data_IF_840525187446
#
_entry.id   IF_840525187446
#
_cell.length_a   1.000
_cell.length_b   1.000
_cell.length_c   1.000
_cell.angle_alpha   90.00
_cell.angle_beta   90.00
_cell.angle_gamma   90.00
#
_symmetry.space_group_name_H-M   'P 1'
#
loop_
_entity.id
_entity.type
_entity.pdbx_description
1 polymer ?
#
# COMPACT_ATOMS: atom_id res chain seq x y z
N UNK A 1 27.08 -0.35 4.94
CA UNK A 1 25.52 -1.10 5.78
C UNK A 1 25.67 -1.21 7.46
N UNK A 2 24.80 -0.33 7.75
CA UNK A 2 25.02 -0.39 9.16
C UNK A 2 23.85 -0.47 10.19
N UNK A 3 23.27 -1.84 10.31
CA UNK A 3 22.64 -2.25 10.81
C UNK A 3 21.99 -1.66 11.80
N UNK A 4 20.63 -1.30 12.04
CA UNK A 4 20.25 -0.90 12.97
C UNK A 4 19.86 -1.59 14.22
N UNK A 5 20.95 -1.51 15.20
CA UNK A 5 20.77 -2.55 16.75
C UNK A 5 19.83 -1.93 17.46
N UNK A 6 18.91 -3.25 17.91
CA UNK A 6 18.38 -2.71 19.42
C UNK A 6 19.27 -2.91 20.10
N UNK A 7 19.79 -2.04 20.79
CA UNK A 7 20.76 -2.19 22.30
C UNK A 7 19.78 -1.78 23.30
N UNK A 8 19.34 -2.88 24.02
CA UNK A 8 18.93 -3.04 25.23
C UNK A 8 20.33 -2.53 26.05
N UNK A 9 20.49 -1.53 27.03
CA UNK A 9 21.61 -1.56 28.05
C UNK A 9 21.08 -0.39 29.33
N UNK A 10 21.67 -1.10 30.34
CA UNK A 10 21.07 -0.14 31.71
C UNK A 10 21.69 1.10 31.88
N UNK A 11 20.47 1.27 32.85
CA UNK A 11 20.87 2.52 33.86
C UNK A 11 22.15 3.47 33.87
N UNK A 12 22.55 4.42 33.51
CA UNK A 12 23.68 5.27 34.74
C UNK A 12 22.58 6.30 35.02
N UNK A 13 22.15 6.89 35.98
CA UNK A 13 22.46 8.06 36.79
C UNK A 13 22.52 8.85 36.39
N UNK A 14 22.12 10.11 35.91
CA UNK A 14 22.77 11.68 36.61
C UNK A 14 21.57 12.58 36.81
N UNK A 15 21.85 12.70 37.75
CA UNK A 15 20.36 13.87 38.34
C UNK A 15 20.97 15.41 38.13
N UNK A 16 20.15 15.75 37.13
CA UNK A 16 20.27 17.32 37.03
C UNK A 16 18.29 17.41 37.16
N UNK A 17 18.06 17.79 38.46
CA UNK A 17 15.92 17.71 37.97
C UNK A 17 15.86 19.41 37.32
N UNK A 18 15.60 19.27 35.82
CA UNK A 18 14.06 20.09 35.21
C UNK A 18 13.42 19.34 34.95
N UNK A 19 12.11 19.74 36.09
CA UNK A 19 10.77 19.84 35.73
C UNK A 19 10.63 19.60 34.29
N UNK A 20 10.21 18.85 33.50
CA UNK A 20 9.23 18.55 31.87
C UNK A 20 8.68 17.56 31.91
N UNK A 21 7.55 17.95 32.40
CA UNK A 21 5.71 17.10 31.44
C UNK A 21 6.08 17.29 30.17
N UNK A 22 6.89 16.64 29.13
CA UNK A 22 7.21 16.51 28.50
C UNK A 22 5.72 16.01 27.66
N UNK A 23 4.71 15.90 27.22
CA UNK A 23 3.97 15.33 26.52
C UNK A 23 4.40 14.19 26.01
N UNK A 24 3.40 12.84 26.39
CA UNK A 24 3.55 11.58 25.85
C UNK A 24 3.36 11.50 24.77
N UNK A 25 4.39 11.50 23.93
CA UNK A 25 4.18 11.00 22.38
C UNK A 25 3.02 10.66 21.90
N UNK A 26 2.71 9.32 22.80
CA UNK A 26 1.22 8.34 22.41
C UNK A 26 0.09 8.95 22.07
N UNK A 27 0.18 10.74 22.85
CA UNK A 27 -1.62 11.15 22.75
C UNK A 27 -1.06 12.51 21.69
N UNK A 28 0.09 12.47 21.17
CA UNK A 28 0.54 13.37 19.64
C UNK A 28 0.38 12.88 18.24
N UNK A 29 -0.17 13.55 17.59
CA UNK A 29 -0.28 13.17 16.26
C UNK A 29 1.08 13.58 15.49
N UNK A 30 2.01 12.62 14.75
CA UNK A 30 1.91 11.17 15.17
C UNK A 30 2.56 10.04 16.39
N UNK A 31 1.95 9.63 16.10
CA UNK A 31 2.06 8.63 17.95
C UNK A 31 3.00 8.28 18.14
N UNK A 32 4.16 9.06 17.41
CA UNK A 32 5.75 8.37 18.09
C UNK A 32 6.71 9.51 17.95
N UNK A 33 7.99 9.21 18.66
CA UNK A 33 9.12 10.18 18.22
C UNK A 33 9.59 10.61 17.12
N UNK A 34 9.33 11.50 16.65
CA UNK A 34 9.81 11.75 15.23
C UNK A 34 9.89 13.70 15.34
N UNK A 35 10.49 14.05 14.13
CA UNK A 35 11.03 15.85 13.87
C UNK A 35 9.52 16.15 13.05
N UNK A 36 8.85 16.78 13.59
CA UNK A 36 7.14 17.19 13.42
C UNK A 36 7.14 18.67 12.44
N UNK A 37 8.20 19.03 12.68
CA UNK A 37 8.29 20.58 11.70
C UNK A 37 8.63 20.53 10.13
N UNK A 38 7.33 20.97 9.60
CA UNK A 38 7.52 20.80 8.61
C UNK A 38 8.62 21.85 7.60
N UNK A 39 9.16 22.78 8.38
CA UNK A 39 10.25 23.34 8.00
C UNK A 39 12.01 22.62 7.60
N UNK A 40 11.79 21.87 8.78
CA UNK A 40 13.18 20.56 8.82
C UNK A 40 12.74 20.31 7.69
N UNK A 41 12.06 19.40 6.87
CA UNK A 41 11.67 18.83 5.66
C UNK A 41 12.18 19.28 4.16
N UNK A 42 12.45 18.22 3.20
CA UNK A 42 12.50 18.64 1.89
C UNK A 42 10.93 18.57 1.17
N UNK A 43 10.29 17.63 2.08
CA UNK A 43 8.59 17.82 1.17
C UNK A 43 7.60 18.24 2.11
N UNK A 44 6.55 18.93 1.17
CA UNK A 44 5.73 19.65 2.32
C UNK A 44 4.26 19.25 1.24
N UNK A 45 3.35 19.23 1.85
CA UNK A 45 2.17 19.08 1.95
C UNK A 45 1.16 20.49 1.56
N UNK A 46 1.30 20.60 0.09
CA UNK A 46 0.66 22.10 -0.37
C UNK A 46 -0.68 21.94 0.88
N UNK A 47 -0.63 23.78 1.37
CA UNK A 47 -1.79 23.92 2.13
C UNK A 47 -3.08 24.06 1.39
N UNK A 48 -4.16 22.63 1.96
CA UNK A 48 -5.30 22.52 0.91
C UNK A 48 -5.23 21.66 -0.20
N UNK A 49 -6.53 21.47 -0.64
CA UNK A 49 -6.60 19.89 -1.25
C UNK A 49 -7.96 20.47 -2.33
N UNK A 50 -7.58 19.38 -2.79
CA UNK A 50 -9.03 19.82 -3.92
C UNK A 50 -10.15 18.62 -4.38
N UNK A 51 -11.72 18.95 -4.17
CA UNK A 51 -12.18 17.62 -4.45
C UNK A 51 -12.52 17.27 -5.84
N UNK A 52 -12.10 15.89 -6.34
CA UNK A 52 -12.36 15.86 -7.66
C UNK A 52 -14.27 15.17 -7.50
N UNK A 53 -14.52 15.52 -9.31
CA UNK A 53 -15.84 15.23 -9.38
C UNK A 53 -16.63 13.63 -9.02
N UNK A 54 -15.38 12.70 -8.84
CA UNK A 54 -15.97 11.69 -8.35
C UNK A 54 -16.34 11.61 -6.57
N UNK A 55 -15.36 12.70 -5.95
CA UNK A 55 -15.78 13.02 -4.46
C UNK A 55 -14.37 12.34 -3.96
N UNK A 56 -13.39 12.13 -4.60
CA UNK A 56 -12.29 11.83 -4.22
C UNK A 56 -11.72 13.47 -4.05
N UNK A 57 -10.61 13.07 -2.80
CA UNK A 57 -9.98 14.18 -2.19
C UNK A 57 -8.64 14.32 -2.19
N UNK A 58 -7.99 15.21 -2.84
CA UNK A 58 -6.49 14.84 -3.33
C UNK A 58 -5.51 16.30 -2.77
N UNK A 59 -4.88 15.74 -2.18
CA UNK A 59 -3.28 16.50 -1.31
C UNK A 59 -2.51 16.63 -2.44
N UNK A 60 -2.15 17.94 -2.39
CA UNK A 60 -0.48 18.05 -3.30
C UNK A 60 0.64 17.94 -2.34
N UNK A 61 1.56 17.49 -3.49
CA UNK A 61 2.83 17.23 -2.23
C UNK A 61 3.70 18.38 -3.09
N UNK A 62 4.62 18.98 -2.45
CA UNK A 62 5.81 19.46 -3.34
C UNK A 62 7.20 19.61 -2.25
N UNK A 63 8.48 20.12 -3.31
CA UNK A 63 9.87 19.82 -2.59
C UNK A 63 9.91 21.52 -1.87
N UNK A 64 10.90 21.74 -0.81
CA UNK A 64 10.59 22.92 -0.42
C UNK A 64 12.23 23.51 -0.26
N UNK A 65 12.71 24.15 -0.12
CA UNK A 65 13.75 24.68 0.41
C UNK A 65 13.55 24.31 2.21
N UNK A 66 14.69 23.68 3.04
CA UNK A 66 14.26 23.49 4.25
C UNK A 66 15.29 24.30 5.44
N UNK A 67 15.21 24.47 6.14
CA UNK A 67 16.21 25.46 6.97
C UNK A 67 16.95 24.02 7.64
N UNK A 68 18.62 24.67 7.35
CA UNK A 68 19.41 23.87 7.88
C UNK A 68 20.31 22.63 7.75
N UNK A 69 21.29 22.09 8.77
CA UNK A 69 21.83 20.89 8.51
C UNK A 69 20.89 19.92 8.84
N UNK A 70 19.69 20.04 9.20
CA UNK A 70 18.30 19.12 9.89
C UNK A 70 18.44 17.29 8.82
N UNK A 71 18.80 16.48 9.71
CA UNK A 71 18.92 15.00 9.38
C UNK A 71 17.57 14.86 7.81
N UNK A 72 16.25 15.36 8.58
CA UNK A 72 15.12 15.01 7.76
C UNK A 72 15.46 16.26 6.28
N UNK A 73 16.10 16.93 6.53
CA UNK A 73 16.23 17.96 5.08
C UNK A 73 16.96 17.07 4.05
N UNK A 74 17.96 15.83 4.65
CA UNK A 74 18.92 15.16 4.18
C UNK A 74 18.33 13.56 3.48
N UNK A 75 17.11 13.60 3.71
CA UNK A 75 16.26 12.58 3.51
C UNK A 75 15.64 12.89 1.53
N UNK A 76 15.25 11.73 0.73
CA UNK A 76 15.15 12.26 -0.30
C UNK A 76 13.89 11.41 -0.81
N UNK A 77 13.10 10.57 -0.03
CA UNK A 77 11.80 10.05 -0.28
C UNK A 77 10.98 10.48 0.58
N UNK A 78 10.04 9.96 0.76
CA UNK A 78 8.80 9.68 1.54
C UNK A 78 8.06 8.71 1.15
N UNK A 79 7.43 7.59 2.22
CA UNK A 79 6.95 6.27 1.54
C UNK A 79 5.59 6.33 2.19
N UNK A 80 5.07 7.47 3.09
CA UNK A 80 3.61 7.12 3.69
C UNK A 80 2.95 8.60 4.36
N UNK A 81 2.11 8.33 3.74
CA UNK A 81 1.21 9.25 4.40
C UNK A 81 0.43 9.37 5.37
N UNK A 82 0.22 10.10 6.65
CA UNK A 82 -0.38 9.56 8.12
C UNK A 82 -1.55 10.69 7.91
N UNK A 83 -2.60 10.51 8.32
CA UNK A 83 -3.80 11.84 8.68
C UNK A 83 -4.02 11.19 9.99
N UNK A 84 -4.20 12.65 10.68
CA UNK A 84 -5.16 12.21 11.97
C UNK A 84 -6.63 12.67 11.53
N UNK A 85 -7.27 11.71 12.04
CA UNK A 85 -8.82 11.24 11.82
C UNK A 85 -9.80 11.10 12.81
N UNK A 86 -11.20 11.21 12.88
CA UNK A 86 -12.09 10.99 14.19
C UNK A 86 -12.00 9.11 14.37
N UNK A 87 -11.79 9.13 15.20
CA UNK A 87 -12.11 7.72 15.84
C UNK A 87 -13.11 7.01 15.05
N UNK A 88 -13.94 7.50 14.75
CA UNK A 88 -15.50 6.74 14.79
C UNK A 88 -15.25 6.71 12.98
N UNK A 89 -14.32 6.97 12.77
CA UNK A 89 -14.10 6.80 10.51
C UNK A 89 -13.26 5.45 10.20
N UNK A 90 -13.32 5.01 11.11
CA UNK A 90 -12.66 3.65 10.81
C UNK A 90 -13.33 2.62 9.08
N UNK A 91 -13.31 2.29 8.07
CA UNK A 91 -13.23 2.15 6.81
C UNK A 91 -13.70 3.08 6.31
N UNK A 92 -13.67 4.43 6.58
CA UNK A 92 -13.89 5.55 5.62
C UNK A 92 -13.22 5.93 4.50
N UNK A 93 -11.98 5.46 4.29
CA UNK A 93 -11.12 5.51 3.03
C UNK A 93 -11.19 4.02 2.52
N UNK A 94 -11.51 3.58 1.52
CA UNK A 94 -11.27 2.84 1.05
C UNK A 94 -10.47 2.69 -0.24
N UNK A 95 -9.85 3.44 -0.39
CA UNK A 95 -8.36 3.42 -1.17
C UNK A 95 -7.91 4.86 -1.49
N UNK A 96 -6.61 4.44 -1.84
CA UNK A 96 -5.80 5.87 -2.02
C UNK A 96 -5.02 5.31 -3.35
N UNK A 97 -4.46 6.90 -4.10
CA UNK A 97 -3.88 6.42 -5.47
C UNK A 97 -2.64 7.81 -4.96
N UNK A 98 -1.76 7.84 -5.73
CA UNK A 98 -0.56 8.85 -6.17
C UNK A 98 -0.47 8.53 -7.68
N UNK A 99 -1.14 9.66 -8.02
CA UNK A 99 -0.56 10.52 -9.70
C UNK A 99 -1.54 9.56 -10.31
N UNK A 100 -2.41 9.29 -9.77
CA UNK A 100 -3.57 7.79 -10.52
C UNK A 100 -3.39 6.63 -10.17
N UNK A 101 -1.87 6.59 -9.62
CA UNK A 101 -1.83 4.95 -9.09
C UNK A 101 -2.16 4.30 -7.99
N UNK A 102 -2.26 3.21 -7.74
CA UNK A 102 -2.96 2.82 -6.21
C UNK A 102 -2.13 2.56 -5.27
N UNK A 103 -1.83 2.94 -3.97
CA UNK A 103 -1.31 2.62 -3.03
C UNK A 103 -1.21 1.42 -2.62
N UNK A 104 -0.93 1.40 -1.54
CA UNK A 104 -1.68 0.36 -0.68
C UNK A 104 -2.45 0.43 -0.34
N UNK A 105 -3.39 -0.47 0.34
CA UNK A 105 -4.67 -0.59 1.08
C UNK A 105 -4.23 0.37 2.10
N UNK A 106 -5.26 1.60 2.75
CA UNK A 106 -5.36 2.47 3.59
C UNK A 106 -5.21 1.56 5.23
N UNK A 107 -5.11 1.68 5.71
CA UNK A 107 -4.98 1.23 7.28
C UNK A 107 -4.99 2.46 8.41
N UNK A 108 -6.54 1.94 9.65
CA UNK A 108 -6.75 2.77 10.38
C UNK A 108 -6.27 2.24 11.79
N UNK A 109 -5.16 3.20 12.52
CA UNK A 109 -5.12 2.57 13.96
C UNK A 109 -5.58 3.69 14.82
N UNK A 110 -6.06 3.02 16.41
CA UNK A 110 -6.36 4.28 17.22
C UNK A 110 -4.82 4.56 18.22
N UNK A 111 -4.76 5.97 18.63
CA UNK A 111 -3.51 5.51 19.42
C UNK A 111 -4.72 6.53 21.02
N UNK A 112 -3.33 7.14 21.35
CA UNK A 112 -3.62 7.90 22.89
C UNK A 112 -3.65 6.75 24.30
N UNK A 113 -3.98 7.23 24.96
CA UNK A 113 -4.38 6.34 26.37
C UNK A 113 -5.19 5.60 26.71
N UNK A 114 -6.49 6.26 26.16
CA UNK A 114 -7.66 5.40 25.67
C UNK A 114 -8.51 5.22 24.44
N UNK A 115 -7.67 5.10 23.06
CA UNK A 115 -7.94 4.76 22.04
C UNK A 115 -8.83 5.89 21.70
N UNK A 116 -8.57 7.21 22.15
CA UNK A 116 -9.89 8.63 21.87
C UNK A 116 -8.96 9.44 20.54
N UNK A 117 -7.98 8.74 20.11
CA UNK A 117 -7.42 9.59 18.51
C UNK A 117 -7.31 8.24 17.63
N UNK A 118 -7.12 8.82 16.17
CA UNK A 118 -7.27 7.41 15.23
C UNK A 118 -6.27 8.31 14.11
N UNK A 119 -5.62 7.55 13.58
CA UNK A 119 -5.24 7.86 12.16
C UNK A 119 -4.93 6.83 10.53
N UNK A 120 -5.30 7.80 9.77
CA UNK A 120 -4.88 6.36 8.46
C UNK A 120 -3.60 6.57 8.01
N UNK A 121 -2.91 5.25 7.73
CA UNK A 121 -1.90 5.39 7.25
C UNK A 121 -2.07 4.84 5.41
N UNK A 122 -1.62 5.63 4.72
CA UNK A 122 -1.28 5.65 3.51
C UNK A 122 -0.12 5.21 2.73
N UNK A 123 0.31 3.69 2.82
CA UNK A 123 1.69 3.58 2.02
C UNK A 123 2.31 3.31 1.12
N UNK A 124 3.29 3.16 0.08
CA UNK A 124 3.75 3.21 -0.86
C UNK A 124 3.38 4.01 -1.93
N UNK A 125 3.90 5.63 -1.64
CA UNK A 125 3.73 6.76 -1.69
C UNK A 125 4.75 6.80 -2.99
N UNK A 126 5.86 6.47 -2.74
CA UNK A 126 7.05 6.16 -3.47
C UNK A 126 7.31 7.53 -4.24
N UNK A 127 7.39 8.49 -3.59
CA UNK A 127 7.44 9.64 -3.62
C UNK A 127 8.77 10.33 -3.27
N UNK A 128 9.70 10.83 -4.07
CA UNK A 128 11.23 11.05 -3.95
C UNK A 128 11.39 12.47 -4.56
N UNK A 129 12.39 13.21 -4.10
CA UNK A 129 12.97 14.64 -4.24
C UNK A 129 12.61 14.84 -5.93
N UNK A 130 12.65 13.74 -6.72
CA UNK A 130 12.34 13.55 -7.91
C UNK A 130 11.00 13.77 -8.98
N UNK A 131 10.07 13.98 -8.11
CA UNK A 131 8.68 13.56 -8.25
C UNK A 131 7.98 14.18 -7.52
N UNK A 132 8.48 14.65 -6.70
CA UNK A 132 7.33 15.25 -5.61
C UNK A 132 6.63 16.67 -6.07
N UNK A 133 7.06 17.61 -6.72
CA UNK A 133 6.60 18.27 -7.28
C UNK A 133 5.44 18.84 -7.70
N UNK A 134 4.46 18.88 -7.75
CA UNK A 134 2.97 18.41 -8.38
C UNK A 134 2.46 16.63 -8.28
N UNK A 135 3.07 16.18 -7.21
CA UNK A 135 2.53 14.63 -6.85
C UNK A 135 1.28 15.41 -6.41
N UNK A 136 0.17 13.83 -6.93
CA UNK A 136 -1.17 13.76 -6.04
C UNK A 136 -1.34 12.73 -5.24
N UNK A 137 -1.52 13.08 -3.94
CA UNK A 137 -2.22 11.70 -2.99
C UNK A 137 -3.65 11.65 -3.17
N UNK A 138 -4.52 11.19 -3.46
CA UNK A 138 -6.10 10.96 -3.55
C UNK A 138 -6.30 9.90 -2.46
N UNK A 139 -7.08 10.24 -2.13
CA UNK A 139 -8.31 9.56 -1.07
C UNK A 139 -9.50 9.30 -1.55
N UNK A 140 -10.26 7.72 -1.44
CA UNK A 140 -11.31 7.98 -1.96
C UNK A 140 -12.15 7.61 -0.40
N UNK A 141 -13.67 8.33 -0.26
CA UNK A 141 -14.12 7.98 0.75
C UNK A 141 -15.16 6.26 0.58
N UNK A 142 -15.39 5.94 1.68
CA UNK A 142 -16.40 4.85 1.64
C UNK A 142 -17.82 5.73 1.96
N UNK A 143 -18.68 5.50 0.31
CA UNK A 143 -20.04 6.54 0.55
C UNK A 143 -20.98 5.81 1.66
N UNK A 144 -21.07 4.57 1.79
CA UNK A 144 -22.03 3.63 3.24
C UNK A 144 -21.42 3.84 4.97
N UNK A 145 -19.96 4.71 4.92
CA UNK A 145 -19.10 4.55 6.33
C UNK A 145 -19.98 5.95 6.58
N UNK A 146 -19.25 6.09 8.23
CA UNK A 146 -19.77 7.29 8.90
C UNK A 146 -19.39 8.44 8.53
N UNK A 147 -17.91 8.33 7.56
CA UNK A 147 -17.18 9.41 7.71
C UNK A 147 -17.09 9.19 6.04
N UNK A 148 -18.16 9.99 4.82
CA UNK A 148 -18.35 10.06 3.59
C UNK A 148 -17.18 11.17 2.85
N UNK A 149 -16.92 12.24 3.36
CA UNK A 149 -16.27 13.08 3.25
C UNK A 149 -14.99 13.70 4.37
N UNK A 150 -13.83 14.82 3.74
CA UNK A 150 -13.06 14.88 4.53
C UNK A 150 -13.66 16.06 5.42
N UNK A 151 -14.68 16.71 5.70
CA UNK A 151 -15.08 17.51 6.95
C UNK A 151 -15.38 16.44 7.87
N UNK A 152 -16.27 15.25 7.80
CA UNK A 152 -16.39 14.22 8.48
C UNK A 152 -15.23 13.31 8.98
N UNK A 153 -14.04 13.58 8.45
CA UNK A 153 -13.45 12.63 8.30
C UNK A 153 -12.37 13.47 9.86
N UNK A 154 -11.97 14.77 9.17
CA UNK A 154 -11.04 14.90 10.18
C UNK A 154 -11.74 15.61 11.39
N UNK A 155 -10.66 15.76 12.83
CA UNK A 155 -11.61 15.69 14.23
C UNK A 155 -11.87 16.64 14.43
N UNK A 156 -11.77 17.80 13.72
CA UNK A 156 -12.29 19.49 13.55
C UNK A 156 -14.15 19.39 13.36
N UNK A 157 -13.94 18.66 11.97
CA UNK A 157 -15.67 18.52 11.60
C UNK A 157 -15.83 19.63 10.36
N UNK A 158 -14.47 20.67 10.36
CA UNK A 158 -14.90 21.47 9.49
C UNK A 158 -14.39 21.71 7.89
N UNK A 159 -13.71 20.24 7.89
CA UNK A 159 -12.78 20.02 6.40
C UNK A 159 -11.31 20.36 6.98
N UNK A 160 -10.80 20.75 8.18
CA UNK A 160 -9.44 21.13 8.69
C UNK A 160 -8.80 19.36 9.42
N UNK A 161 -7.50 19.64 8.42
CA UNK A 161 -7.28 17.90 8.49
C UNK A 161 -6.10 18.31 8.92
N UNK A 162 -5.06 17.33 9.61
CA UNK A 162 -3.72 17.48 10.33
C UNK A 162 -3.24 16.34 9.29
N UNK A 163 -1.74 16.50 8.58
CA UNK A 163 -1.67 15.48 7.90
C UNK A 163 0.24 15.01 7.96
N UNK A 164 0.88 14.08 8.16
CA UNK A 164 2.24 13.85 8.14
C UNK A 164 3.15 13.37 6.92
N UNK A 165 3.57 13.90 6.06
CA UNK A 165 4.46 12.98 5.13
C UNK A 165 5.82 12.46 5.95
N UNK A 166 5.47 10.83 5.90
CA UNK A 166 6.30 10.34 6.73
C UNK A 166 7.86 9.86 5.12
N UNK A 167 8.91 10.30 6.19
CA UNK A 167 10.31 10.43 5.52
C UNK A 167 10.73 8.56 5.85
N UNK A 168 11.62 8.02 4.88
CA UNK A 168 11.95 6.36 5.28
C UNK A 168 13.52 7.03 5.26
N UNK A 169 14.12 6.51 6.40
CA UNK A 169 15.62 6.99 7.01
C UNK A 169 16.38 8.21 6.72
N UNK A 170 17.43 8.56 7.80
CA UNK A 170 16.79 7.56 9.29
C UNK A 170 15.43 8.06 9.70
N UNK A 171 14.91 7.21 10.35
CA UNK A 171 13.53 7.24 11.44
C UNK A 171 14.11 8.63 11.91
N UNK A 172 12.22 8.87 11.94
CA UNK A 172 12.29 10.66 12.55
C UNK A 172 11.74 11.64 12.26
N UNK A 173 11.30 11.61 10.87
CA UNK A 173 11.41 12.42 10.09
C UNK A 173 9.59 12.59 9.64
N UNK A 174 8.86 13.48 10.06
CA UNK A 174 7.43 13.61 10.37
C UNK A 174 6.48 14.88 9.89
N UNK A 175 7.18 15.68 9.03
CA UNK A 175 6.50 16.76 9.06
C UNK A 175 5.46 16.93 9.11
N UNK A 176 4.77 17.51 10.32
CA UNK A 176 3.32 18.05 10.54
C UNK A 176 2.44 18.99 9.34
N UNK A 177 1.66 18.83 8.26
CA UNK A 177 1.16 19.89 7.80
C UNK A 177 -0.37 20.13 8.31
N UNK A 178 -1.08 21.08 8.41
CA UNK A 178 -2.17 21.50 8.58
C UNK A 178 -3.20 21.64 7.01
N UNK A 179 -3.71 21.37 6.76
CA UNK A 179 -4.18 21.45 5.33
C UNK A 179 -5.75 22.05 6.05
N UNK A 180 -6.71 22.88 4.89
CA UNK A 180 -8.32 22.35 4.76
C UNK A 180 -8.77 23.65 3.54
N UNK A 181 -10.00 23.98 3.71
CA UNK A 181 -10.71 24.38 2.33
C UNK A 181 -10.32 25.97 2.34
N UNK A 182 -9.33 26.16 1.54
CA UNK A 182 -8.41 27.20 1.15
C UNK A 182 -9.12 26.85 -0.33
N UNK A 183 -10.44 27.52 -1.04
CA UNK A 183 -10.97 27.65 -2.32
C UNK A 183 -9.29 27.92 -3.09
N UNK A 184 -9.34 26.97 -4.15
CA UNK A 184 -8.31 27.42 -5.40
C UNK A 184 -8.08 28.66 -5.59
N UNK A 185 -7.05 29.01 -5.90
CA UNK A 185 -7.25 30.41 -6.33
C UNK A 185 -7.89 30.59 -7.68
N UNK A 186 -8.86 31.36 -8.43
CA UNK A 186 -9.71 31.09 -9.42
C UNK A 186 -9.19 31.12 -10.62
N UNK A 187 -9.32 29.94 -11.26
CA UNK A 187 -8.44 29.59 -12.61
C UNK A 187 -8.43 30.77 -13.50
N UNK A 188 -7.06 31.44 -13.89
CA UNK A 188 -7.26 32.58 -14.47
C UNK A 188 -8.06 32.70 -15.50
N UNK A 189 -8.89 33.62 -15.82
CA UNK A 189 -10.35 33.95 -16.98
C UNK A 189 -9.03 33.72 -18.00
N UNK A 190 -9.99 32.72 -19.18
CA UNK A 190 -8.77 32.84 -20.57
C UNK A 190 -8.85 34.28 -21.10
N UNK A 191 -7.63 34.64 -21.30
CA UNK A 191 -7.70 35.95 -21.68
C UNK A 191 -8.74 35.88 -22.88
N UNK A 192 -8.79 37.23 -23.69
CA UNK A 192 -10.10 37.82 -24.01
C UNK A 192 -9.54 37.17 -25.51
N UNK A 193 -10.74 36.88 -26.61
CA UNK A 193 -10.14 36.67 -27.72
C UNK A 193 -9.68 37.56 -28.23
N UNK A 194 -8.06 38.11 -29.17
CA UNK A 194 -8.11 39.21 -29.93
C UNK A 194 -9.21 39.88 -30.95
N UNK A 195 -9.79 40.77 -30.74
CA UNK A 195 -10.55 41.53 -32.17
C UNK A 195 -9.88 40.81 -33.52
N UNK A 196 -10.55 40.23 -34.17
CA UNK A 196 -10.57 39.28 -35.51
C UNK A 196 -9.73 40.15 -36.35
N UNK A 197 -8.47 39.29 -36.65
CA UNK A 197 -7.17 39.83 -37.43
C UNK A 197 -8.02 39.74 -39.31
N UNK A 198 -7.62 40.63 -39.98
CA UNK A 198 -7.54 40.17 -41.57
C UNK A 198 -7.49 39.10 -41.87
N UNK A 199 -8.51 38.03 -43.10
CA UNK A 199 -8.13 36.63 -43.30
C UNK A 199 -7.10 36.45 -43.80
N UNK A 200 -5.72 36.19 -43.79
CA UNK A 200 -4.59 35.54 -44.18
C UNK A 200 -5.30 34.53 -45.57
N UNK A 201 -4.37 35.19 -46.66
CA UNK A 201 -4.79 34.13 -48.06
C UNK A 201 -4.44 32.67 -47.86
N UNK A 202 -4.68 31.58 -48.73
CA UNK A 202 -5.54 29.92 -48.77
C UNK A 202 -4.01 29.64 -48.85
N UNK A 203 -3.68 29.33 -47.72
CA UNK A 203 -2.33 28.14 -48.43
C UNK A 203 -2.61 26.95 -48.96
N UNK A 204 -1.73 26.12 -49.54
CA UNK A 204 -1.75 25.08 -50.57
C UNK A 204 -2.08 23.79 -50.08
N UNK A 205 -2.61 22.83 -50.27
CA UNK A 205 -2.86 21.89 -50.19
C UNK A 205 -1.87 20.96 -49.27
N UNK A 206 -1.97 20.07 -48.36
CA UNK A 206 -1.12 19.21 -47.67
C UNK A 206 -0.45 18.00 -48.66
N UNK A 207 0.59 17.35 -48.99
CA UNK A 207 0.71 16.12 -49.31
C UNK A 207 0.57 14.71 -48.32
N UNK A 208 -0.26 14.04 -48.95
CA UNK A 208 -0.76 12.80 -48.40
C UNK A 208 0.31 11.74 -47.80
N UNK A 209 0.19 11.61 -46.35
CA UNK A 209 0.45 11.30 -45.36
C UNK A 209 0.39 9.47 -45.80
N UNK A 210 1.26 8.50 -45.24
CA UNK A 210 1.25 7.22 -45.85
C UNK A 210 0.40 6.43 -44.48
N UNK A 211 -0.01 5.42 -44.64
CA UNK A 211 -1.12 4.53 -43.68
C UNK A 211 -0.32 4.32 -42.59
N UNK A 212 -1.49 4.78 -41.34
CA UNK A 212 -1.09 3.99 -39.95
C UNK A 212 -1.34 2.43 -40.15
N UNK A 213 -0.01 1.34 -39.75
CA UNK A 213 -0.38 -0.02 -39.43
C UNK A 213 -1.56 -0.51 -38.04
N UNK A 214 -2.13 -1.16 -38.58
CA UNK A 214 -3.41 -1.39 -37.46
C UNK A 214 -2.27 -2.25 -36.31
N UNK A 215 -2.51 -1.78 -34.76
CA UNK A 215 -2.12 -3.00 -34.04
C UNK A 215 -2.24 -4.12 -34.12
N UNK A 216 -1.57 -4.94 -33.34
CA UNK A 216 -2.02 -6.53 -33.67
C UNK A 216 -3.08 -7.02 -32.52
N UNK A 217 -3.28 -8.12 -33.10
CA UNK A 217 -4.72 -8.38 -31.97
C UNK A 217 -4.37 -9.06 -30.20
N UNK A 218 -5.12 -8.51 -29.61
CA UNK A 218 -4.89 -9.20 -28.15
C UNK A 218 -4.54 -10.76 -28.09
N UNK A 219 -3.24 -10.95 -27.56
CA UNK A 219 -3.07 -12.77 -27.49
C UNK A 219 -4.57 -12.68 -26.17
N UNK A 220 -4.81 -14.19 -26.19
CA UNK A 220 -5.43 -14.90 -25.62
C UNK A 220 -5.34 -14.82 -23.77
N UNK A 221 -6.51 -15.00 -23.07
CA UNK A 221 -6.22 -14.56 -21.68
C UNK A 221 -4.87 -15.42 -20.68
N UNK A 222 -4.81 -15.11 -20.08
CA UNK A 222 -3.04 -15.29 -19.52
C UNK A 222 -3.59 -15.84 -18.26
N UNK A 223 -3.37 -17.78 -18.30
CA UNK A 223 -3.71 -18.00 -16.89
C UNK A 223 -3.12 -17.00 -15.68
N UNK A 224 -3.95 -17.70 -14.18
CA UNK A 224 -3.12 -17.14 -13.40
C UNK A 224 -1.64 -18.53 -13.00
N UNK A 225 -0.97 -17.02 -12.45
CA UNK A 225 -1.15 -15.64 -12.08
C UNK A 225 -0.90 -14.79 -12.98
N UNK A 226 -1.62 -13.50 -13.14
CA UNK A 226 -2.05 -13.01 -14.36
C UNK A 226 -1.40 -11.80 -14.74
N UNK A 227 0.04 -12.16 -14.20
CA UNK A 227 1.38 -10.98 -15.10
C UNK A 227 2.53 -12.49 -15.62
N UNK A 228 3.14 -11.86 -16.09
CA UNK A 228 4.41 -12.31 -16.86
C UNK A 228 5.35 -12.39 -16.20
N UNK A 229 6.19 -13.90 -15.81
CA UNK A 229 6.78 -14.16 -15.47
C UNK A 229 6.87 -15.53 -15.27
N UNK A 230 8.21 -16.31 -14.57
CA UNK A 230 8.84 -17.44 -14.65
C UNK A 230 7.93 -18.28 -13.84
N UNK A 231 6.84 -19.40 -14.24
CA UNK A 231 6.30 -20.28 -13.45
C UNK A 231 6.78 -21.48 -13.25
N UNK A 232 7.59 -22.34 -13.55
CA UNK A 232 8.56 -22.87 -13.56
C UNK A 232 8.64 -23.56 -12.33
N UNK A 233 7.44 -24.77 -11.63
CA UNK A 233 7.72 -25.60 -10.42
C UNK A 233 9.14 -25.46 -9.82
N UNK A 234 9.20 -25.08 -8.48
CA UNK A 234 10.25 -25.08 -7.97
C UNK A 234 11.31 -24.40 -8.60
N UNK A 235 10.92 -23.55 -9.14
CA UNK A 235 11.82 -21.81 -9.92
C UNK A 235 12.96 -21.33 -8.71
N UNK A 236 11.77 -20.90 -7.92
CA UNK A 236 11.94 -20.40 -6.24
C UNK A 236 12.25 -21.15 -4.87
N UNK A 237 13.09 -21.06 -4.39
CA UNK A 237 13.12 -21.93 -3.20
C UNK A 237 12.55 -21.96 -2.46
N UNK A 238 11.18 -20.87 -2.47
CA UNK A 238 10.04 -21.36 -1.46
C UNK A 238 8.63 -21.93 -2.36
N UNK A 239 8.04 -22.33 -1.33
CA UNK A 239 6.41 -22.97 -1.96
C UNK A 239 5.62 -23.61 -0.15
N UNK A 240 4.46 -23.43 -0.92
CA UNK A 240 3.58 -24.21 0.28
C UNK A 240 3.62 -25.84 0.32
N UNK A 241 3.77 -26.31 1.02
CA UNK A 241 3.85 -27.97 1.45
C UNK A 241 2.66 -28.64 0.50
N UNK A 242 2.91 -29.61 -0.05
CA UNK A 242 1.51 -29.98 -1.48
C UNK A 242 0.80 -30.83 -0.32
N UNK A 243 0.44 -30.95 0.96
CA UNK A 243 -0.26 -30.63 2.12
C UNK A 243 -1.58 -30.06 2.24
N UNK A 244 -2.68 -30.96 2.32
CA UNK A 244 -4.18 -30.07 2.89
C UNK A 244 -3.78 -28.90 4.12
N UNK A 245 -3.98 -27.89 4.17
CA UNK A 245 -4.20 -26.78 5.00
C UNK A 245 -4.53 -27.30 6.47
N UNK A 246 -3.74 -26.95 7.13
CA UNK A 246 -4.82 -27.54 8.49
C UNK A 246 -5.62 -26.54 8.82
N UNK A 247 -6.54 -26.92 9.56
CA UNK A 247 -7.77 -25.48 10.24
C UNK A 247 -7.78 -25.56 11.78
N UNK A 248 -7.71 -24.50 11.86
CA UNK A 248 -7.54 -23.62 13.65
C UNK A 248 -8.78 -22.97 13.81
N UNK A 249 -9.60 -23.19 14.72
CA UNK A 249 -10.57 -22.47 15.37
C UNK A 249 -10.09 -21.20 15.79
N UNK A 250 -10.80 -19.80 15.49
CA UNK A 250 -10.67 -18.47 15.92
C UNK A 250 -11.64 -17.68 16.36
N UNK A 251 -12.12 -18.35 17.43
CA UNK A 251 -13.40 -18.20 18.11
C UNK A 251 -14.48 -18.92 17.01
N UNK A 252 -15.41 -18.21 16.69
CA UNK A 252 -16.49 -18.20 15.47
C UNK A 252 -16.08 -18.85 14.20
N UNK A 253 -14.67 -18.38 13.59
CA UNK A 253 -14.28 -18.29 12.76
C UNK A 253 -13.14 -19.40 12.20
N UNK A 254 -12.60 -20.01 11.27
CA UNK A 254 -11.49 -20.83 10.71
C UNK A 254 -10.93 -20.13 10.09
N UNK A 255 -9.59 -20.47 10.55
CA UNK A 255 -8.02 -19.91 10.38
C UNK A 255 -7.60 -21.62 9.68
N UNK A 256 -7.06 -21.51 8.24
CA UNK A 256 -6.67 -22.32 7.47
C UNK A 256 -4.98 -22.24 6.75
N UNK A 257 -4.95 -22.51 7.55
CA UNK A 257 -3.13 -22.49 7.70
C UNK A 257 -2.02 -23.69 7.06
N UNK A 258 -1.48 -22.95 5.82
CA UNK A 258 -0.64 -23.17 5.28
C UNK A 258 1.22 -23.79 5.83
N UNK A 259 1.97 -24.07 5.27
CA UNK A 259 3.43 -25.02 5.52
C UNK A 259 3.91 -24.37 4.61
N UNK A 260 4.47 -23.20 4.66
CA UNK A 260 6.13 -22.51 3.76
C UNK A 260 7.27 -23.26 3.95
N UNK A 261 7.25 -23.91 3.26
CA UNK A 261 8.94 -24.59 3.25
C UNK A 261 9.74 -23.67 1.98
N UNK A 262 11.24 -24.03 2.15
CA UNK A 262 12.33 -23.66 1.34
C UNK A 262 12.79 -25.02 1.25
N UNK A 263 13.38 -24.90 -0.31
CA UNK A 263 13.92 -26.71 -0.67
C UNK A 263 14.98 -26.15 -1.91
N UNK A 264 15.65 -26.83 -2.38
CA UNK A 264 16.21 -26.94 -3.93
C UNK A 264 15.72 -26.30 -4.97
N UNK A 265 16.38 -25.60 -5.65
CA UNK A 265 15.77 -24.59 -6.88
C UNK A 265 15.70 -26.18 -7.73
N UNK A 266 14.69 -25.72 -8.84
CA UNK A 266 14.69 -26.82 -10.55
C UNK A 266 16.15 -26.19 -11.38
N UNK A 267 16.74 -24.74 -10.97
CA UNK A 267 17.55 -24.27 -11.45
C UNK A 267 18.69 -24.07 -10.29
N UNK A 268 19.19 -24.55 -9.77
CA UNK A 268 20.26 -23.51 -8.39
C UNK A 268 20.67 -22.51 -9.02
N UNK A 269 21.37 -22.24 -10.39
CA UNK A 269 21.83 -21.29 -10.60
C UNK A 269 21.13 -20.00 -11.14
N UNK A 270 20.03 -20.20 -11.16
CA UNK A 270 19.05 -19.11 -12.19
C UNK A 270 19.05 -17.53 -11.00
N UNK A 271 18.49 -16.84 -11.43
CA UNK A 271 18.14 -15.61 -10.59
C UNK A 271 16.76 -15.89 -10.31
N UNK A 272 16.11 -16.46 -10.64
CA UNK A 272 15.24 -17.05 -9.52
C UNK A 272 15.63 -17.52 -8.22
N UNK A 273 16.15 -18.59 -8.34
CA UNK A 273 16.80 -19.64 -7.19
C UNK A 273 17.25 -18.72 -6.22
N UNK A 274 17.88 -17.25 -6.63
CA UNK A 274 18.36 -16.23 -5.46
C UNK A 274 17.44 -15.05 -5.10
N UNK A 275 15.85 -15.33 -5.66
CA UNK A 275 14.89 -14.57 -4.92
C UNK A 275 14.46 -14.39 -3.65
N UNK A 276 14.39 -13.44 -3.18
CA UNK A 276 13.75 -13.70 -1.61
C UNK A 276 12.22 -13.63 -1.83
N UNK A 277 11.44 -14.05 -1.00
CA UNK A 277 9.79 -13.83 -1.13
C UNK A 277 9.55 -13.15 -0.72
N UNK A 278 8.77 -12.59 -1.76
CA UNK A 278 7.88 -10.92 -1.55
C UNK A 278 6.35 -10.95 -1.07
N UNK A 279 5.86 -12.05 -1.50
CA UNK A 279 4.30 -12.32 -1.44
C UNK A 279 3.72 -13.82 -1.80
N UNK A 280 2.87 -14.01 -1.44
CA UNK A 280 2.02 -15.43 -1.90
C UNK A 280 0.23 -14.62 -2.46
N UNK A 281 0.20 -14.68 -3.69
CA UNK A 281 -0.77 -15.63 -4.20
C UNK A 281 -1.61 -16.12 -4.20
N UNK A 282 -2.86 -16.23 -4.17
CA UNK A 282 -3.83 -17.23 -4.01
C UNK A 282 -5.60 -16.88 -5.44
N UNK A 283 -5.67 -17.56 -6.15
CA UNK A 283 -7.00 -17.06 -7.25
C UNK A 283 -7.75 -17.06 -6.52
N UNK A 284 -8.59 -16.18 -6.15
CA UNK A 284 -9.78 -15.86 -4.89
C UNK A 284 -11.14 -15.46 -6.05
N UNK A 285 -11.96 -16.09 -5.10
CA UNK A 285 -13.14 -15.57 -5.75
C UNK A 285 -13.78 -14.05 -5.25
N UNK A 286 -14.34 -12.76 -6.31
CA UNK A 286 -13.95 -12.12 -5.85
C UNK A 286 -15.43 -11.41 -5.17
N UNK A 287 -15.89 -12.01 -5.04
CA UNK A 287 -17.02 -11.95 -3.93
C UNK A 287 -16.78 -12.45 -2.41
N UNK A 288 -15.32 -13.22 -2.57
CA UNK A 288 -15.21 -13.46 -0.67
C UNK A 288 -14.20 -12.71 -0.14
N UNK A 289 -14.12 -11.20 -0.79
CA UNK A 289 -13.18 -10.02 -0.20
C UNK A 289 -13.45 -9.71 1.58
N UNK A 290 -14.90 -9.79 1.94
CA UNK A 290 -15.55 -9.46 2.88
C UNK A 290 -14.96 -10.92 4.09
N UNK A 291 -14.84 -11.92 3.37
CA UNK A 291 -14.68 -13.36 3.90
C UNK A 291 -13.50 -13.67 5.02
N UNK A 292 -12.25 -12.66 4.50
CA UNK A 292 -11.01 -12.60 5.01
C UNK A 292 -11.07 -11.48 6.13
N UNK A 293 -10.78 -11.71 7.30
CA UNK A 293 -10.71 -11.37 9.01
C UNK A 293 -9.70 -10.76 8.94
N UNK A 294 -8.29 -11.40 8.88
CA UNK A 294 -6.98 -11.31 9.14
C UNK A 294 -6.20 -12.45 8.39
N UNK A 295 -4.58 -12.19 8.32
CA UNK A 295 -4.25 -13.28 8.13
C UNK A 295 -2.43 -13.03 8.92
N UNK A 296 -1.88 -14.44 8.72
CA UNK A 296 -0.92 -14.99 10.20
C UNK A 296 0.35 -15.25 9.41
N UNK A 297 1.68 -14.64 9.68
CA UNK A 297 3.01 -15.94 10.02
C UNK A 297 3.18 -16.20 11.11
N UNK A 298 3.14 -17.26 11.36
CA UNK A 298 3.57 -18.50 12.62
C UNK A 298 2.68 -17.22 13.75
N UNK A 299 1.28 -17.32 13.76
CA UNK A 299 1.00 -16.30 14.43
C UNK A 299 0.50 -14.86 14.60
N UNK A 300 1.15 -14.26 14.13
CA UNK A 300 1.78 -13.02 14.17
C UNK A 300 0.51 -12.21 12.79
N UNK A 301 -0.04 -11.38 13.02
CA UNK A 301 -0.73 -10.78 12.37
C UNK A 301 0.04 -10.19 10.61
N UNK A 302 -0.23 -10.33 9.30
CA UNK A 302 0.51 -10.29 8.34
C UNK A 302 -0.62 -9.07 7.21
N UNK A 303 0.13 -8.47 6.56
CA UNK A 303 -0.89 -7.72 5.75
C UNK A 303 -1.09 -8.38 4.39
N UNK A 304 -2.30 -8.35 4.30
CA UNK A 304 -2.77 -8.64 2.90
C UNK A 304 -3.87 -7.87 2.29
N UNK A 305 -3.91 -8.22 0.83
CA UNK A 305 -4.84 -7.30 -0.07
C UNK A 305 -5.11 -8.24 -1.21
N UNK A 306 -6.29 -7.54 -2.16
CA UNK A 306 -6.98 -8.14 -3.06
C UNK A 306 -6.44 -7.34 -4.55
N UNK A 307 -6.69 -7.63 -5.51
CA UNK A 307 -6.49 -7.22 -7.00
C UNK A 307 -7.49 -7.65 -7.81
N UNK A 308 -8.35 -7.03 -8.54
CA UNK A 308 -9.13 -7.78 -9.38
C UNK A 308 -8.62 -7.60 -10.66
N UNK A 309 -8.55 -7.80 -12.08
CA UNK A 309 -8.49 -7.89 -13.00
C UNK A 309 -9.56 -8.39 -14.14
N UNK A 310 -9.33 -7.83 -15.54
CA UNK A 310 -10.28 -9.08 -16.75
C UNK A 310 -10.36 -10.21 -16.47
N UNK A 311 -8.85 -10.61 -15.82
CA UNK A 311 -8.87 -12.44 -15.90
C UNK A 311 -9.16 -13.06 -14.89
N UNK A 312 -9.61 -12.07 -13.54
CA UNK A 312 -10.14 -12.53 -12.57
C UNK A 312 -9.47 -11.75 -10.96
N UNK A 313 -10.17 -12.54 -9.81
CA UNK A 313 -9.42 -11.33 -8.47
C UNK A 313 -8.26 -12.59 -7.70
N UNK A 314 -7.33 -11.78 -7.35
CA UNK A 314 -6.24 -12.29 -6.77
C UNK A 314 -6.04 -12.03 -5.05
N UNK A 315 -6.55 -12.84 -4.48
CA UNK A 315 -5.96 -12.93 -2.92
C UNK A 315 -4.51 -12.53 -2.41
N UNK A 316 -3.60 -11.35 -1.64
CA UNK A 316 -2.50 -11.08 -1.70
C UNK A 316 -2.06 -11.18 -0.32
N UNK A 317 -0.95 -12.54 -0.05
CA UNK A 317 -0.04 -12.51 1.53
C UNK A 317 0.73 -11.43 0.64
N UNK A 318 0.62 -10.18 1.48
CA UNK A 318 1.60 -9.15 1.01
C UNK A 318 2.78 -8.53 2.26
N UNK A 319 3.64 -8.01 1.41
CA UNK A 319 5.21 -7.96 2.66
C UNK A 319 5.94 -9.04 3.31
N UNK A 320 5.92 -9.81 2.93
CA UNK A 320 6.59 -11.37 3.86
C UNK A 320 8.05 -11.21 3.48
N UNK A 321 8.98 -10.36 2.53
CA UNK A 321 10.15 -9.93 2.72
C UNK A 321 10.95 -10.89 2.72
N UNK A 322 10.89 -11.96 2.39
CA UNK A 322 11.21 -12.92 3.35
C UNK A 322 12.38 -13.77 2.53
N UNK A 323 13.63 -14.25 3.35
CA UNK A 323 14.75 -14.74 2.54
C UNK A 323 14.55 -15.91 2.85
N UNK A 324 15.43 -17.12 1.80
CA UNK A 324 15.50 -18.59 2.20
C UNK A 324 15.68 -18.97 3.24
N UNK A 325 17.01 -18.28 4.09
CA UNK A 325 17.30 -18.88 5.15
C UNK A 325 16.27 -18.42 6.53
N UNK A 326 15.63 -17.88 6.19
CA UNK A 326 14.51 -17.30 7.57
C UNK A 326 13.78 -18.08 7.94
N UNK A 327 13.54 -19.25 6.73
CA UNK A 327 12.48 -20.00 7.06
C UNK A 327 12.92 -21.63 7.29
N UNK A 328 12.54 -21.72 9.02
CA UNK A 328 13.45 -23.20 9.35
C UNK A 328 13.26 -24.58 8.99
N UNK A 329 13.93 -25.30 8.91
CA UNK A 329 13.79 -26.85 8.07
C UNK A 329 11.99 -26.99 8.64
N UNK A 330 11.68 -26.77 9.87
CA UNK A 330 10.16 -26.93 9.96
C UNK A 330 9.26 -26.45 9.44
N UNK A 331 9.77 -25.41 8.95
CA UNK A 331 8.75 -24.79 7.62
C UNK A 331 8.13 -23.16 8.80
N UNK A 332 7.68 -22.33 7.96
CA UNK A 332 6.61 -21.50 8.54
C UNK A 332 5.17 -21.51 8.59
N UNK A 333 4.73 -21.40 9.44
CA UNK A 333 3.10 -21.57 9.02
C UNK A 333 2.41 -20.59 8.63
N UNK A 334 1.78 -20.21 7.67
CA UNK A 334 0.30 -18.86 6.82
C UNK A 334 -0.48 -19.32 7.11
N UNK A 335 -1.22 -18.47 7.93
CA UNK A 335 -2.56 -18.79 7.64
C UNK A 335 -3.83 -17.75 7.25
N UNK A 336 -4.79 -18.16 6.90
CA UNK A 336 -6.06 -17.00 6.48
C UNK A 336 -7.26 -17.44 7.28
N UNK A 337 -7.85 -16.16 7.69
CA UNK A 337 -8.85 -16.32 9.08
C UNK A 337 -9.73 -15.66 7.71
N UNK A 338 -11.17 -16.91 8.13
CA UNK A 338 -12.12 -16.47 7.19
C UNK A 338 -13.48 -16.51 8.29
N UNK A 339 -14.39 -15.75 8.27
CA UNK A 339 -15.31 -15.07 8.94
C UNK A 339 -16.41 -16.31 8.10
N UNK A 340 -17.24 -16.98 9.62
CA UNK A 340 -18.03 -18.10 9.61
C UNK A 340 -19.40 -17.97 9.10
N UNK A 341 -19.78 -16.53 9.20
CA UNK A 341 -20.99 -16.27 8.72
C UNK A 341 -20.87 -15.45 7.24
N UNK A 342 -19.62 -15.51 6.15
CA UNK A 342 -18.96 -14.65 5.52
C UNK A 342 -20.04 -16.11 3.97
N UNK A 343 -19.81 -15.39 3.40
CA UNK A 343 -20.50 -16.13 1.45
C UNK A 343 -19.09 -17.06 1.60
N UNK A 344 -18.07 -17.06 1.94
CA UNK A 344 -16.99 -18.09 1.32
C UNK A 344 -16.03 -18.32 3.13
N UNK A 345 -16.81 -19.23 3.69
CA UNK A 345 -16.22 -19.38 5.09
C UNK A 345 -15.10 -20.76 5.21
N UNK A 346 -14.91 -21.41 4.03
CA UNK A 346 -14.00 -22.29 3.40
C UNK A 346 -13.09 -22.08 2.30
N UNK A 347 -11.79 -22.93 2.38
CA UNK A 347 -11.23 -22.41 1.35
C UNK A 347 -11.76 -23.40 -0.40
N UNK A 348 -12.85 -23.75 -0.10
CA UNK A 348 -13.58 -24.30 -1.65
C UNK A 348 -14.64 -23.15 -1.99
N UNK A 349 -15.06 -22.44 -0.59
CA UNK A 349 -15.70 -21.43 -1.00
C UNK A 349 -15.00 -19.97 -1.38
N UNK A 350 -13.97 -20.12 -0.96
CA UNK A 350 -13.48 -18.73 -1.30
C UNK A 350 -12.08 -18.82 -2.38
N UNK A 351 -11.65 -20.26 -3.09
CA UNK A 351 -10.66 -20.07 -3.94
C UNK A 351 -11.72 -20.28 -5.47
N UNK A 352 -10.87 -19.67 -6.34
CA UNK A 352 -11.93 -19.56 -7.44
C UNK A 352 -11.58 -21.03 -8.13
N UNK A 353 -12.86 -21.44 -8.73
CA UNK A 353 -12.98 -22.97 -9.07
C UNK A 353 -11.88 -22.77 -10.62
N UNK A 354 -10.67 -23.60 -10.41
CA UNK A 354 -9.95 -24.21 -11.93
C UNK A 354 -9.83 -25.29 -12.39
N UNK A 355 -10.66 -25.37 -13.83
CA UNK A 355 -11.09 -26.86 -14.27
C UNK A 355 -9.98 -27.97 -14.43
N UNK A 356 -8.53 -27.63 -14.02
CA UNK A 356 -7.13 -27.98 -14.58
C UNK A 356 -6.80 -28.50 -13.51
N UNK A 357 -7.07 -28.11 -12.23
CA UNK A 357 -6.20 -27.86 -11.12
C UNK A 357 -7.29 -28.46 -9.85
N UNK A 358 -7.45 -29.07 -9.30
CA UNK A 358 -8.09 -29.51 -8.23
C UNK A 358 -7.68 -28.52 -7.18
N UNK A 359 -8.48 -27.92 -7.05
CA UNK A 359 -8.20 -27.00 -5.40
C UNK A 359 -7.85 -25.55 -5.85
N UNK A 360 -6.99 -25.56 -4.64
CA UNK A 360 -7.39 -23.69 -4.58
C UNK A 360 -5.53 -23.21 -5.17
N UNK A 361 -5.68 -22.79 -6.43
CA UNK A 361 -4.30 -22.53 -7.05
C UNK A 361 -3.80 -20.86 -6.53
N UNK A 362 -2.34 -21.17 -6.67
CA UNK A 362 -1.56 -20.12 -5.63
C UNK A 362 -0.34 -20.07 -6.36
N UNK A 363 0.56 -18.88 -6.25
CA UNK A 363 1.74 -18.55 -6.42
C UNK A 363 2.83 -17.73 -5.40
N UNK A 364 3.87 -18.29 -5.66
CA UNK A 364 4.82 -17.19 -4.65
C UNK A 364 5.80 -16.38 -6.00
N UNK A 365 5.72 -15.33 -5.13
CA UNK A 365 6.51 -13.74 -5.91
C UNK A 365 8.01 -13.45 -5.11
N UNK A 366 8.64 -13.39 -6.47
CA UNK A 366 10.46 -12.91 -5.89
C UNK A 366 9.97 -11.17 -5.92
N UNK A 367 11.06 -11.29 -4.93
CA UNK A 367 11.18 -9.37 -4.58
C UNK A 367 11.77 -8.26 -5.61
N UNK A 368 12.17 -9.20 -6.45
CA UNK A 368 12.79 -8.31 -7.61
C UNK A 368 11.41 -6.82 -7.67
N UNK A 369 12.04 -5.67 -8.43
CA UNK A 369 11.07 -4.79 -8.81
C UNK A 369 10.21 -5.28 -9.97
N UNK A 370 10.69 -6.57 -10.73
CA UNK A 370 9.25 -6.99 -12.09
C UNK A 370 8.72 -8.13 -11.51
N UNK A 371 9.19 -8.37 -10.29
CA UNK A 371 8.80 -10.28 -9.89
C UNK A 371 8.40 -10.52 -10.80
N UNK A 372 10.07 -11.04 -11.33
CA UNK A 372 10.00 -11.79 -12.25
C UNK A 372 10.16 -13.10 -12.62
N UNK A 373 10.03 -13.70 -10.83
CA UNK A 373 9.79 -15.11 -10.84
C UNK A 373 8.81 -15.44 -9.98
N UNK A 374 7.99 -16.64 -10.42
CA UNK A 374 6.34 -16.87 -10.04
C UNK A 374 5.97 -18.21 -9.99
N UNK A 375 6.63 -19.35 -9.85
CA UNK A 375 6.19 -20.73 -9.84
C UNK A 375 5.28 -20.86 -9.37
N UNK A 376 3.93 -21.38 -9.46
CA UNK A 376 2.91 -22.08 -9.39
C UNK A 376 2.46 -23.14 -9.61
N UNK A 377 1.36 -23.53 -8.20
CA UNK A 377 0.94 -24.33 -8.14
C UNK A 377 -0.55 -24.51 -6.98
N UNK A 378 -1.26 -25.60 -6.96
CA UNK A 378 -2.48 -26.03 -6.18
C UNK A 378 -2.16 -27.08 -5.35
N UNK A 379 -3.06 -26.84 -4.17
CA UNK A 379 -3.24 -27.45 -3.31
C UNK A 379 -4.71 -28.38 -3.14
N UNK A 380 -4.57 -29.58 -2.88
CA UNK A 380 -6.17 -30.23 -2.74
C UNK A 380 -6.91 -29.22 -1.88
N UNK A 381 -8.52 -28.95 -2.35
CA UNK A 381 -9.32 -28.32 -1.34
C UNK A 381 -10.05 -29.72 -0.27
N UNK A 382 -9.39 -28.97 0.94
CA UNK A 382 -9.62 -29.56 2.16
C UNK A 382 -11.06 -29.82 2.50
#
# INVERSE_FOLDING_TARGET
MALCAFSGGAMARDLLQTTSSGPSWKNLFPPYGCDRNPNHSRFKIVPGYSVQADGSVCFSVKTQTCTGSATCCKVKTANKLEINVNPTCNRAILSATVNGRRTLAPTFDEYGTADQHALYKITGLNITTSNADGSQICINFNPAGPCKNIESLCPEGDGSCTLAIVQTDPCNCCPVNPVGLFPPPPSPSPPSPPPPSPAPPPSPPPPNAPARRKPPPPSGPTPFPFCRCNRTKDIMPFRLADEAPTVKKIGPNNAYCFKLLTGPCAEPGSFCCQQDLRKIEFWASDNCRAAVRQTYLDSVPVSFSWATSKQGTTFKLTNLAMKSSDVPAGGREICIELVASSKCPTLATFCHYYPRAPGCVYSVFSNDPKQACCPSTSFPAA
#
